data_IF_357762602375
#
_entry.id   IF_357762602375
#
_cell.length_a   1.000
_cell.length_b   1.000
_cell.length_c   1.000
_cell.angle_alpha   90.00
_cell.angle_beta   90.00
_cell.angle_gamma   90.00
#
_symmetry.space_group_name_H-M   'P 1'
#
loop_
_entity.id
_entity.type
_entity.pdbx_description
1 polymer ?
#
# COMPACT_ATOMS: atom_id res chain seq x y z
N UNK A 1 80.90 -46.21 -39.24
CA UNK A 1 79.91 -46.54 -38.83
C UNK A 1 79.20 -45.57 -37.55
N UNK A 2 78.66 -45.06 -37.80
CA UNK A 2 78.11 -43.60 -36.49
C UNK A 2 77.56 -44.65 -35.67
N UNK A 3 77.79 -43.67 -33.96
CA UNK A 3 76.79 -43.98 -33.40
C UNK A 3 76.49 -42.50 -32.35
N UNK A 4 76.02 -41.65 -32.77
CA UNK A 4 75.76 -40.88 -31.77
C UNK A 4 74.72 -41.05 -30.72
N UNK A 5 74.75 -40.97 -29.90
CA UNK A 5 73.53 -40.85 -28.49
C UNK A 5 73.78 -39.66 -28.10
N UNK A 6 72.41 -38.97 -29.01
CA UNK A 6 72.03 -37.98 -28.46
C UNK A 6 71.61 -37.62 -26.84
N UNK A 7 72.12 -37.66 -26.02
CA UNK A 7 71.19 -37.24 -24.44
C UNK A 7 69.96 -36.13 -24.70
N UNK A 8 69.09 -36.62 -24.73
CA UNK A 8 67.57 -35.69 -24.90
C UNK A 8 67.26 -35.33 -23.69
N UNK A 9 67.66 -34.64 -22.88
CA UNK A 9 67.07 -33.62 -21.52
C UNK A 9 65.47 -33.50 -21.90
N UNK A 10 64.27 -34.61 -21.44
CA UNK A 10 62.89 -33.72 -21.40
C UNK A 10 62.91 -33.06 -20.41
N UNK A 11 62.73 -31.54 -20.20
CA UNK A 11 62.20 -30.61 -19.63
C UNK A 11 61.01 -30.74 -18.61
N UNK A 12 60.97 -31.72 -17.80
CA UNK A 12 59.67 -31.57 -16.99
C UNK A 12 59.54 -30.25 -16.25
N UNK A 13 59.35 -29.32 -17.08
CA UNK A 13 58.93 -28.37 -16.60
C UNK A 13 57.31 -27.56 -16.69
N UNK A 14 56.15 -27.24 -15.64
CA UNK A 14 55.49 -26.61 -15.61
C UNK A 14 54.37 -27.07 -14.47
N UNK A 15 54.14 -28.30 -14.42
CA UNK A 15 53.03 -28.29 -13.48
C UNK A 15 52.41 -27.87 -12.53
N UNK A 16 53.59 -26.90 -11.67
CA UNK A 16 53.27 -26.63 -10.25
C UNK A 16 52.87 -25.11 -10.45
N UNK A 17 53.23 -24.73 -11.65
CA UNK A 17 52.97 -22.74 -11.52
C UNK A 17 51.87 -22.85 -12.04
N UNK A 18 51.08 -23.58 -13.06
CA UNK A 18 49.52 -23.52 -13.18
C UNK A 18 49.04 -23.91 -11.94
N UNK A 19 49.38 -24.78 -11.48
CA UNK A 19 48.45 -25.27 -9.97
C UNK A 19 48.32 -24.19 -9.08
N UNK A 20 49.53 -23.60 -8.83
CA UNK A 20 49.21 -22.30 -8.33
C UNK A 20 48.88 -21.15 -8.54
N UNK A 21 48.49 -20.42 -9.78
CA UNK A 21 47.82 -19.95 -10.26
C UNK A 21 46.79 -20.26 -10.60
N UNK A 22 46.27 -20.72 -10.80
CA UNK A 22 44.65 -21.43 -10.60
C UNK A 22 44.36 -21.06 -8.93
N UNK A 23 44.94 -21.71 -8.10
CA UNK A 23 44.55 -21.67 -6.58
C UNK A 23 44.23 -20.06 -6.31
N UNK A 24 45.44 -19.36 -6.36
CA UNK A 24 45.22 -18.31 -6.26
C UNK A 24 43.95 -17.37 -7.41
N UNK A 25 43.90 -17.41 -8.59
CA UNK A 25 42.25 -16.90 -8.88
C UNK A 25 41.22 -17.34 -8.38
N UNK A 26 40.75 -18.59 -7.83
CA UNK A 26 40.05 -18.98 -6.93
C UNK A 26 39.82 -18.40 -6.12
N UNK A 27 41.34 -18.61 -5.12
CA UNK A 27 40.88 -17.28 -3.56
C UNK A 27 40.23 -16.00 -3.86
N UNK A 28 40.69 -15.47 -4.96
CA UNK A 28 40.16 -14.18 -5.12
C UNK A 28 38.58 -13.98 -5.33
N UNK A 29 38.31 -15.42 -6.23
CA UNK A 29 36.72 -15.25 -6.80
C UNK A 29 36.04 -15.52 -5.56
N UNK A 30 36.49 -16.30 -4.53
CA UNK A 30 35.61 -16.34 -3.43
C UNK A 30 35.68 -15.48 -2.71
N UNK A 31 36.91 -14.29 -2.47
CA UNK A 31 36.53 -13.34 -1.28
C UNK A 31 35.65 -12.44 -2.47
N UNK A 32 35.74 -12.36 -3.43
CA UNK A 32 35.07 -11.30 -4.14
C UNK A 32 33.23 -11.94 -3.80
N UNK A 33 33.12 -13.25 -4.51
CA UNK A 33 31.79 -13.69 -4.02
C UNK A 33 31.43 -14.02 -2.33
N UNK A 34 32.14 -13.35 -1.46
CA UNK A 34 32.03 -13.39 0.30
C UNK A 34 31.51 -11.75 0.30
N UNK A 35 32.34 -10.91 -0.48
CA UNK A 35 31.97 -9.45 -0.01
C UNK A 35 30.87 -8.79 -1.03
N UNK A 36 30.36 -10.10 -2.14
CA UNK A 36 28.69 -9.09 -2.52
C UNK A 36 28.00 -10.10 -2.21
N UNK A 37 28.16 -11.12 -1.51
CA UNK A 37 27.04 -11.82 -0.53
C UNK A 37 27.11 -10.96 0.89
N UNK A 38 27.69 -10.22 1.42
CA UNK A 38 27.69 -9.33 2.96
C UNK A 38 26.96 -8.17 1.94
N UNK A 39 27.38 -7.47 0.94
CA UNK A 39 26.67 -5.93 0.20
C UNK A 39 25.44 -6.50 0.14
N UNK A 40 24.70 -7.63 -0.98
CA UNK A 40 23.12 -8.13 -1.33
C UNK A 40 23.11 -8.38 0.20
N UNK A 41 22.95 -9.26 1.28
CA UNK A 41 22.81 -8.76 2.62
C UNK A 41 22.42 -7.31 3.43
N UNK A 42 23.38 -6.62 2.80
CA UNK A 42 23.35 -5.32 4.04
C UNK A 42 21.84 -4.26 2.92
N UNK A 43 21.88 -4.74 1.59
CA UNK A 43 20.76 -4.24 0.61
C UNK A 43 19.32 -5.08 0.48
N UNK A 44 19.17 -6.38 1.07
CA UNK A 44 18.05 -6.90 1.81
C UNK A 44 17.72 -6.03 2.93
N UNK A 45 18.77 -5.77 4.55
CA UNK A 45 18.30 -5.39 4.96
C UNK A 45 17.61 -4.06 5.01
N UNK A 46 17.94 -3.10 3.88
CA UNK A 46 17.60 -2.33 3.83
C UNK A 46 16.30 -2.31 3.15
N UNK A 47 16.10 -2.99 2.31
CA UNK A 47 14.94 -3.11 1.46
C UNK A 47 13.76 -3.57 2.27
N UNK A 48 13.89 -4.26 2.89
CA UNK A 48 13.00 -5.23 4.56
C UNK A 48 12.68 -3.72 5.31
N UNK A 49 13.84 -3.21 5.70
CA UNK A 49 13.10 -1.82 6.92
C UNK A 49 12.36 -0.55 5.92
N UNK A 50 12.44 -0.72 4.24
CA UNK A 50 11.86 0.18 4.01
C UNK A 50 10.33 -0.36 3.54
N UNK A 51 10.50 -1.51 2.91
CA UNK A 51 9.08 -2.21 3.34
C UNK A 51 7.65 -2.23 4.15
N UNK A 52 8.94 -2.51 5.71
CA UNK A 52 8.19 -2.65 7.28
C UNK A 52 7.59 -0.97 7.10
N UNK A 53 8.33 0.41 6.75
CA UNK A 53 8.19 1.54 7.04
C UNK A 53 6.86 1.67 5.85
N UNK A 54 6.80 1.12 4.88
CA UNK A 54 5.87 1.23 3.89
C UNK A 54 4.28 0.87 4.25
N UNK A 55 4.89 -0.64 4.89
CA UNK A 55 3.47 -1.22 5.66
C UNK A 55 2.79 -0.34 6.42
N UNK A 56 3.12 -0.07 7.64
CA UNK A 56 2.73 0.90 8.98
C UNK A 56 2.41 2.18 8.02
N UNK A 57 2.91 2.85 7.70
CA UNK A 57 2.12 4.05 6.22
C UNK A 57 0.63 3.95 5.48
N UNK A 58 0.49 2.72 5.25
CA UNK A 58 -0.63 1.81 4.87
C UNK A 58 -1.49 1.53 5.95
N UNK A 59 -1.45 0.96 6.76
CA UNK A 59 -1.94 0.64 7.93
C UNK A 59 -3.00 1.87 9.02
N UNK A 60 -1.78 2.93 9.04
CA UNK A 60 -2.06 4.58 9.19
C UNK A 60 -3.38 4.68 8.21
N UNK A 61 -3.04 5.00 6.85
CA UNK A 61 -3.90 5.05 5.30
C UNK A 61 -5.26 4.50 5.47
N UNK A 62 -5.07 3.42 5.57
CA UNK A 62 -6.08 2.44 5.77
C UNK A 62 -7.49 2.43 6.83
N UNK A 63 -6.57 2.79 8.15
CA UNK A 63 -7.23 3.21 9.53
C UNK A 63 -7.98 4.95 9.43
N UNK A 64 -7.28 5.45 8.28
CA UNK A 64 -8.22 7.07 8.49
C UNK A 64 -8.74 7.27 7.49
N UNK A 65 -8.89 6.06 6.14
CA UNK A 65 -9.63 5.87 5.31
C UNK A 65 -11.22 5.33 6.11
N UNK A 66 -11.03 4.17 6.63
CA UNK A 66 -12.13 3.86 6.93
C UNK A 66 -12.77 4.63 8.72
N UNK A 67 -12.10 5.84 9.54
CA UNK A 67 -12.88 6.56 9.72
C UNK A 67 -13.62 7.42 8.62
N UNK A 68 -13.07 7.98 7.56
CA UNK A 68 -13.29 8.75 6.64
C UNK A 68 -15.05 8.56 6.48
N UNK A 69 -14.90 7.18 5.65
CA UNK A 69 -16.25 6.32 5.35
C UNK A 69 -17.22 6.35 5.97
N UNK A 70 -17.23 6.13 7.53
CA UNK A 70 -17.87 6.25 8.68
C UNK A 70 -18.47 7.70 8.33
N UNK A 71 -17.38 8.60 8.46
CA UNK A 71 -18.30 9.67 8.78
C UNK A 71 -18.93 11.05 7.32
N UNK A 72 -18.51 10.10 6.74
CA UNK A 72 -19.04 10.52 5.00
C UNK A 72 -20.27 9.58 4.79
N UNK A 73 -20.93 8.60 5.45
CA UNK A 73 -21.87 8.10 5.91
C UNK A 73 -22.77 8.73 6.63
N UNK A 74 -22.57 8.85 7.84
CA UNK A 74 -23.20 9.89 8.63
C UNK A 74 -23.76 11.19 8.17
N UNK A 75 -22.71 11.92 7.18
CA UNK A 75 -23.39 13.51 6.72
C UNK A 75 -23.92 12.48 5.49
N UNK A 76 -23.81 11.42 4.68
CA UNK A 76 -24.92 11.42 3.46
C UNK A 76 -26.08 11.02 4.16
N UNK A 77 -26.15 10.43 5.10
CA UNK A 77 -27.38 10.02 5.94
C UNK A 77 -28.04 11.08 6.31
N UNK A 78 -27.14 12.44 7.08
CA UNK A 78 -27.94 13.79 7.31
C UNK A 78 -28.33 14.82 6.54
N UNK A 79 -27.83 14.59 5.20
CA UNK A 79 -27.96 15.42 4.11
C UNK A 79 -29.17 14.97 3.34
N UNK A 80 -29.37 13.62 3.14
CA UNK A 80 -30.53 12.58 2.85
C UNK A 80 -31.92 13.08 3.67
N UNK A 81 -31.48 13.19 5.22
CA UNK A 81 -33.02 13.33 5.94
C UNK A 81 -33.14 15.14 5.64
N UNK A 82 -31.94 15.85 5.88
CA UNK A 82 -32.39 17.40 5.07
C UNK A 82 -33.44 17.61 3.78
N UNK A 83 -32.78 17.13 2.88
CA UNK A 83 -33.57 16.61 1.71
C UNK A 83 -34.64 16.74 1.68
N UNK A 84 -34.94 15.52 3.00
CA UNK A 84 -36.82 15.32 2.61
C UNK A 84 -37.66 16.17 3.45
N UNK A 85 -36.80 17.22 4.57
CA UNK A 85 -37.37 18.11 5.67
C UNK A 85 -37.17 19.27 4.44
N UNK A 86 -36.20 19.68 3.20
CA UNK A 86 -36.74 20.83 2.46
C UNK A 86 -37.68 20.34 1.34
N UNK A 87 -37.92 19.68 0.94
CA UNK A 87 -39.13 19.10 -0.04
C UNK A 87 -39.98 19.57 0.70
N UNK A 88 -40.79 18.41 1.77
CA UNK A 88 -41.48 19.23 2.56
C UNK A 88 -42.12 20.46 2.96
N UNK A 89 -40.87 21.17 3.53
CA UNK A 89 -41.27 23.04 3.17
C UNK A 89 -41.02 23.61 2.09
N UNK A 90 -40.66 23.03 0.94
CA UNK A 90 -41.13 23.54 -0.64
C UNK A 90 -42.32 22.93 -0.34
N UNK A 91 -43.54 22.25 -0.17
CA UNK A 91 -44.70 21.65 -0.59
C UNK A 91 -45.04 22.60 0.19
N UNK A 92 -45.10 22.74 1.51
CA UNK A 92 -45.90 23.66 2.61
C UNK A 92 -46.05 25.22 2.34
N UNK A 93 -44.57 25.69 1.49
CA UNK A 93 -44.90 27.11 0.40
C UNK A 93 -46.22 27.09 -0.41
N UNK A 94 -45.40 26.12 -1.60
CA UNK A 94 -46.86 25.55 -2.28
C UNK A 94 -48.34 25.70 -2.36
N UNK A 95 -48.03 24.93 -0.92
CA UNK A 95 -49.52 24.12 -0.78
C UNK A 95 -50.69 25.80 -0.07
N UNK A 96 -49.66 26.48 0.71
CA UNK A 96 -49.81 28.11 0.77
C UNK A 96 -50.20 28.76 0.04
N UNK A 97 -49.62 28.60 -1.06
CA UNK A 97 -49.85 29.82 -2.37
C UNK A 97 -51.41 29.39 -2.94
N UNK A 98 -51.45 27.97 -2.87
CA UNK A 98 -52.69 27.20 -3.67
C UNK A 98 -53.84 27.39 -2.42
N UNK A 99 -54.09 27.94 -1.69
CA UNK A 99 -54.86 28.05 -0.39
C UNK A 99 -55.18 26.86 0.48
N UNK A 100 -54.52 25.59 0.03
CA UNK A 100 -54.89 24.30 0.82
C UNK A 100 -54.91 24.24 1.84
N UNK A 101 -55.84 24.62 2.83
CA UNK A 101 -55.01 24.21 4.23
C UNK A 101 -55.06 22.95 4.83
N UNK A 102 -55.88 21.81 4.14
CA UNK A 102 -55.47 20.39 4.84
C UNK A 102 -54.64 20.42 4.41
N UNK A 103 -54.20 20.34 2.84
CA UNK A 103 -52.75 19.60 2.93
C UNK A 103 -51.38 20.59 3.56
N UNK A 104 -51.69 22.22 3.73
CA UNK A 104 -50.65 22.55 4.69
C UNK A 104 -50.78 21.40 5.91
N UNK A 105 -51.75 21.80 6.75
CA UNK A 105 -52.12 21.11 8.07
C UNK A 105 -50.96 19.23 7.86
N UNK A 106 -51.71 19.18 7.15
CA UNK A 106 -51.08 17.25 6.29
C UNK A 106 -49.12 17.17 6.66
N UNK A 107 -48.85 18.00 5.73
CA UNK A 107 -47.43 18.15 5.68
C UNK A 107 -46.96 19.01 6.75
N UNK A 108 -47.35 20.08 7.27
CA UNK A 108 -46.72 20.50 8.35
C UNK A 108 -46.86 19.16 9.81
N UNK A 109 -47.43 18.63 9.73
CA UNK A 109 -47.66 17.24 11.02
C UNK A 109 -46.55 16.10 10.26
N UNK A 110 -46.50 15.85 8.88
CA UNK A 110 -45.58 14.69 8.29
C UNK A 110 -43.85 15.65 8.82
N UNK A 111 -43.93 17.11 8.33
CA UNK A 111 -42.12 17.42 8.70
C UNK A 111 -42.39 17.52 10.18
N UNK A 112 -43.15 17.68 11.00
CA UNK A 112 -43.08 17.38 12.81
C UNK A 112 -42.53 16.11 13.05
N UNK A 113 -43.19 14.74 11.78
CA UNK A 113 -43.06 13.71 12.69
C UNK A 113 -41.52 13.57 11.96
N UNK A 114 -41.00 14.02 11.20
CA UNK A 114 -39.55 14.02 10.09
C UNK A 114 -38.40 14.38 11.04
N UNK A 115 -39.18 15.83 11.38
CA UNK A 115 -38.20 16.26 12.19
C UNK A 115 -38.07 15.53 13.85
N UNK A 116 -38.46 14.71 14.49
CA UNK A 116 -38.86 14.09 15.73
C UNK A 116 -38.23 12.72 15.77
N UNK A 117 -38.07 12.05 14.50
CA UNK A 117 -37.21 10.45 14.18
C UNK A 117 -35.68 10.91 13.87
N UNK A 118 -35.23 12.11 13.69
CA UNK A 118 -34.05 12.26 13.31
C UNK A 118 -33.21 12.75 15.04
N UNK A 119 -34.05 12.96 15.73
CA UNK A 119 -33.42 13.41 17.35
C UNK A 119 -33.21 11.90 18.00
N UNK A 120 -33.88 11.19 17.97
CA UNK A 120 -34.59 9.47 18.44
C UNK A 120 -32.94 8.84 17.85
N UNK A 121 -32.67 9.04 16.70
CA UNK A 121 -31.52 8.68 15.63
C UNK A 121 -30.36 8.69 15.87
N UNK A 122 -29.90 9.79 16.94
CA UNK A 122 -28.79 10.39 17.26
C UNK A 122 -28.75 10.31 18.54
N UNK A 123 -29.12 9.19 19.59
CA UNK A 123 -28.99 8.75 20.68
C UNK A 123 -28.36 7.10 20.47
#
# INVERSE_FOLDING_TARGET
>A
MEYRMTKEKRACGSTGSRFQKRKGSVKTRVSITRRLRAEIGEQQKRIIKGQMEIRERFEEIDFDCDQLKKETFLISKQAARNQQRLNLMFKIVKAREENSLSEVDKLTQSLRECMKQDMENSL
#
